data_IF_539279729534
#
_entry.id   IF_539279729534
#
_cell.length_a   1.000
_cell.length_b   1.000
_cell.length_c   1.000
_cell.angle_alpha   90.00
_cell.angle_beta   90.00
_cell.angle_gamma   90.00
#
_symmetry.space_group_name_H-M   'P 1'
#
loop_
_entity.id
_entity.type
_entity.pdbx_description
1 polymer ?
#
# COMPACT_ATOMS: atom_id res chain seq x y z
N UNK A 1 4.96 -24.17 6.11
CA UNK A 1 4.62 -23.17 6.61
C UNK A 1 5.82 -21.89 6.38
N UNK A 2 6.91 -22.14 7.21
CA UNK A 2 8.05 -21.62 7.07
C UNK A 2 8.29 -20.69 5.49
N UNK A 3 8.69 -21.49 4.65
CA UNK A 3 9.13 -21.20 3.11
C UNK A 3 7.80 -20.12 2.98
N UNK A 4 6.78 -20.10 3.28
CA UNK A 4 5.68 -19.13 2.65
C UNK A 4 5.82 -18.12 4.08
N UNK A 5 6.22 -17.95 4.87
CA UNK A 5 6.53 -17.22 5.92
C UNK A 5 7.68 -16.23 5.21
N UNK A 6 8.57 -16.70 5.03
CA UNK A 6 9.78 -16.15 4.52
C UNK A 6 9.59 -15.52 3.00
N UNK A 7 8.99 -16.04 2.01
CA UNK A 7 8.67 -15.71 1.18
C UNK A 7 7.77 -14.50 1.38
N UNK A 8 6.33 -14.31 2.17
CA UNK A 8 5.76 -13.09 2.27
C UNK A 8 6.71 -12.13 3.13
N UNK A 9 7.33 -12.83 3.88
CA UNK A 9 8.34 -11.55 4.61
C UNK A 9 9.09 -11.01 3.84
N UNK A 10 9.52 -11.28 2.89
CA UNK A 10 10.50 -10.40 1.47
C UNK A 10 9.20 -10.12 0.77
N UNK A 11 8.65 -10.50 0.06
CA UNK A 11 7.67 -9.45 -0.37
C UNK A 11 7.29 -8.09 0.30
N UNK A 12 6.68 -8.51 1.43
CA UNK A 12 6.37 -7.02 2.38
C UNK A 12 7.49 -6.06 2.79
N UNK A 13 8.80 -6.70 3.09
CA UNK A 13 10.01 -5.64 3.03
C UNK A 13 10.00 -4.98 1.68
N UNK A 14 10.16 -5.71 0.69
CA UNK A 14 10.13 -5.00 -0.56
C UNK A 14 9.01 -4.12 -1.21
N UNK A 15 7.89 -4.13 -0.79
CA UNK A 15 6.56 -3.51 -0.95
C UNK A 15 6.83 -2.20 0.07
N UNK A 16 6.81 -2.71 1.14
CA UNK A 16 7.01 -1.53 2.63
C UNK A 16 8.24 -0.43 1.93
N UNK A 17 9.29 -0.67 2.16
CA UNK A 17 10.35 -0.05 1.42
C UNK A 17 9.88 0.84 0.20
N UNK A 18 9.48 0.62 -0.92
CA UNK A 18 8.60 0.98 -2.05
C UNK A 18 7.47 1.59 -1.96
N UNK A 19 6.91 1.48 -0.44
CA UNK A 19 5.45 2.74 -0.47
C UNK A 19 6.25 3.95 0.38
N UNK A 20 7.24 3.27 1.13
CA UNK A 20 8.07 4.51 2.89
C UNK A 20 8.82 5.71 1.82
N UNK A 21 9.41 5.13 0.30
CA UNK A 21 10.14 5.78 -0.36
C UNK A 21 8.95 6.93 -1.29
N UNK A 22 7.59 6.28 -2.03
CA UNK A 22 6.82 6.78 -1.97
C UNK A 22 6.12 8.14 -1.33
N UNK A 23 6.00 7.35 -0.25
CA UNK A 23 5.17 8.35 0.97
C UNK A 23 6.13 9.40 1.22
N UNK A 24 7.88 9.25 1.36
CA UNK A 24 7.92 10.61 1.13
C UNK A 24 8.26 11.49 -0.23
N UNK A 25 8.71 10.84 -0.86
CA UNK A 25 8.54 11.47 -2.58
C UNK A 25 6.99 12.20 -2.62
N UNK A 26 5.77 11.89 -1.71
CA UNK A 26 4.57 12.84 -2.20
C UNK A 26 4.60 13.68 -1.47
N UNK A 27 5.18 13.73 -0.25
CA UNK A 27 5.71 14.83 0.55
C UNK A 27 6.39 16.22 -0.29
N UNK A 28 7.12 16.26 -1.34
CA UNK A 28 7.68 16.37 -1.86
C UNK A 28 6.90 18.26 -2.62
N UNK A 29 7.04 19.34 -2.41
CA UNK A 29 6.03 20.05 -3.93
C UNK A 29 6.11 19.71 -4.53
N UNK A 30 7.90 19.15 -5.61
CA UNK A 30 7.63 19.37 -6.84
C UNK A 30 6.19 18.07 -7.25
N UNK A 31 6.54 16.77 -6.40
CA UNK A 31 5.65 15.59 -7.02
C UNK A 31 4.05 15.95 -6.16
N UNK A 32 3.81 16.70 -5.75
CA UNK A 32 1.94 17.14 -5.08
C UNK A 32 1.77 17.96 -6.60
N UNK A 33 2.70 19.09 -6.97
CA UNK A 33 2.58 19.97 -8.06
C UNK A 33 1.99 19.18 -8.92
N UNK A 34 1.95 17.69 -9.53
CA UNK A 34 1.64 16.76 -10.18
C UNK A 34 0.14 16.39 -10.44
N UNK A 35 -0.30 16.15 -9.10
CA UNK A 35 -1.50 15.98 -8.58
C UNK A 35 -2.70 16.88 -8.81
N UNK A 36 -3.61 16.71 -9.76
CA UNK A 36 -4.80 17.53 -9.88
C UNK A 36 -5.34 17.72 -9.11
N UNK A 37 -5.70 16.17 -8.54
CA UNK A 37 -7.02 15.99 -7.51
C UNK A 37 -5.99 15.64 -6.13
N UNK A 38 -6.85 16.73 -5.09
CA UNK A 38 -6.33 16.58 -3.68
C UNK A 38 -6.59 15.08 -3.29
N UNK A 39 -7.97 14.31 -3.45
CA UNK A 39 -9.02 13.35 -2.89
C UNK A 39 -7.83 11.96 -3.48
N UNK A 40 -7.16 11.92 -4.93
CA UNK A 40 -6.67 11.21 -4.88
C UNK A 40 -4.89 11.12 -4.38
N UNK A 41 -4.56 12.35 -4.38
CA UNK A 41 -2.99 12.40 -3.50
C UNK A 41 -3.05 11.56 -1.90
N UNK A 42 -4.49 12.04 -1.20
CA UNK A 42 -4.57 11.74 0.07
C UNK A 42 -4.78 10.00 0.24
N UNK A 43 -5.44 9.41 -1.07
CA UNK A 43 -5.86 8.37 -0.99
C UNK A 43 -4.54 7.27 -0.85
N UNK A 44 -3.45 8.20 -1.78
CA UNK A 44 -2.17 7.72 -2.20
C UNK A 44 -1.22 7.63 -1.09
N UNK A 45 -1.10 9.24 -0.39
CA UNK A 45 -0.07 9.00 1.15
C UNK A 45 -1.09 8.35 2.00
N UNK A 46 -2.25 7.43 2.16
CA UNK A 46 -3.05 6.78 3.32
C UNK A 46 -2.42 5.45 2.71
N UNK A 47 -1.94 5.20 1.64
CA UNK A 47 -1.77 3.71 1.46
C UNK A 47 -0.55 3.50 2.04
N UNK A 48 0.02 4.73 1.08
CA UNK A 48 1.76 4.56 1.21
C UNK A 48 2.13 4.67 2.90
N UNK A 49 1.83 5.40 3.60
CA UNK A 49 1.72 5.33 4.95
C UNK A 49 1.65 4.27 5.74
N UNK A 50 0.31 3.65 5.68
CA UNK A 50 -0.21 2.80 6.63
C UNK A 50 0.36 1.68 6.12
N UNK A 51 1.01 1.07 4.97
CA UNK A 51 1.23 -0.47 4.50
C UNK A 51 2.31 -0.80 5.22
N UNK A 52 3.34 -0.27 5.26
CA UNK A 52 4.35 -0.68 5.88
C UNK A 52 4.55 -1.08 6.98
N UNK A 53 3.56 0.24 8.04
CA UNK A 53 3.21 -0.36 9.33
C UNK A 53 2.38 -1.76 9.97
N UNK A 54 1.70 -1.67 8.85
CA UNK A 54 0.63 -2.87 8.59
C UNK A 54 1.29 -4.38 8.31
N UNK A 55 2.40 -4.22 7.23
CA UNK A 55 3.32 -5.08 6.71
C UNK A 55 3.89 -5.40 7.97
N UNK A 56 4.67 -4.38 8.68
CA UNK A 56 5.69 -5.09 9.89
C UNK A 56 4.88 -5.70 10.85
N UNK A 57 3.77 -4.84 11.33
CA UNK A 57 2.59 -5.86 12.44
C UNK A 57 2.51 -7.18 11.90
N UNK A 58 1.84 -7.72 10.89
CA UNK A 58 1.30 -8.54 10.27
C UNK A 58 2.46 -9.60 10.30
N UNK A 59 3.30 -9.39 9.55
CA UNK A 59 4.83 -10.41 9.16
C UNK A 59 5.20 -10.56 10.49
N UNK A 60 5.22 -9.94 12.04
CA UNK A 60 5.52 -10.04 13.14
C UNK A 60 4.87 -10.73 13.70
N UNK A 61 3.60 -10.54 13.42
CA UNK A 61 1.81 -11.49 14.49
C UNK A 61 2.31 -12.77 13.74
N UNK A 62 2.33 -13.03 12.60
CA UNK A 62 2.46 -14.34 11.72
C UNK A 62 3.54 -15.19 12.10
N UNK A 63 4.72 -14.46 12.35
CA UNK A 63 5.89 -15.88 13.23
C UNK A 63 5.25 -15.66 14.44
N UNK A 64 5.11 -14.93 15.35
CA UNK A 64 4.35 -15.47 16.73
C UNK A 64 3.69 -16.77 16.36
N UNK A 65 2.67 -16.54 15.93
CA UNK A 65 1.30 -17.41 15.66
C UNK A 65 2.07 -18.87 14.97
N UNK A 66 2.89 -18.64 13.80
CA UNK A 66 3.54 -20.28 13.42
C UNK A 66 4.66 -20.91 14.83
N UNK A 67 5.00 -19.93 15.43
CA UNK A 67 5.53 -20.20 16.56
C UNK A 67 5.20 -21.15 17.73
N UNK A 68 3.68 -20.13 17.73
CA UNK A 68 2.84 -20.86 18.61
C UNK A 68 2.05 -21.67 18.86
N UNK A 69 2.15 -22.54 17.38
CA UNK A 69 1.39 -23.39 16.61
C UNK A 69 -0.28 -23.28 15.99
N UNK A 70 -0.50 -21.70 15.71
CA UNK A 70 -1.71 -21.27 15.58
C UNK A 70 -1.94 -21.26 13.94
N UNK A 71 -2.80 -21.51 13.98
CA UNK A 71 -3.77 -21.67 12.10
C UNK A 71 -3.41 -20.18 11.24
N UNK A 72 -3.60 -18.97 12.38
CA UNK A 72 -4.23 -17.88 11.67
C UNK A 72 -2.48 -17.17 11.22
N UNK A 73 -1.57 -17.32 11.29
CA UNK A 73 -0.52 -16.97 10.51
C UNK A 73 -0.75 -16.53 8.99
N UNK A 74 -1.44 -17.54 8.11
CA UNK A 74 -1.66 -17.15 7.11
C UNK A 74 -2.49 -15.93 6.85
N UNK A 75 -3.44 -15.77 7.33
CA UNK A 75 -4.87 -14.41 7.31
C UNK A 75 -3.89 -13.57 7.41
N UNK A 76 -2.93 -13.43 8.49
CA UNK A 76 -2.11 -12.24 9.19
C UNK A 76 -1.42 -11.53 8.27
N UNK A 77 -0.54 -12.67 7.35
CA UNK A 77 0.21 -12.26 5.97
C UNK A 77 -0.27 -11.93 5.11
N UNK A 78 -1.88 -12.07 4.90
CA UNK A 78 -2.80 -11.51 3.86
C UNK A 78 -3.60 -10.08 4.03
N UNK A 79 -3.04 -9.66 5.27
CA UNK A 79 -4.12 -8.31 5.61
C UNK A 79 -3.53 -7.41 5.07
N UNK A 80 -2.02 -6.99 4.98
CA UNK A 80 -1.44 -6.14 4.58
C UNK A 80 -1.56 -5.99 2.55
N UNK A 81 -1.80 -7.04 2.18
CA UNK A 81 -2.48 -7.44 0.79
C UNK A 81 -3.61 -6.87 0.57
N UNK A 82 -4.70 -7.18 1.29
CA UNK A 82 -5.86 -6.57 1.35
C UNK A 82 -6.22 -5.22 1.18
N UNK A 83 -5.60 -4.84 2.41
CA UNK A 83 -5.26 -3.00 2.18
C UNK A 83 -4.53 -2.55 0.90
N UNK A 84 -3.95 -3.09 0.35
CA UNK A 84 -3.34 -2.84 -0.67
C UNK A 84 -4.49 -2.70 -2.16
N UNK A 85 -5.34 -3.81 -1.99
CA UNK A 85 -6.55 -4.06 -2.94
C UNK A 85 -7.82 -2.99 -2.26
N UNK A 86 -8.06 -3.12 -1.12
CA UNK A 86 -8.64 -2.16 -0.80
C UNK A 86 -8.22 -0.28 -1.09
N UNK A 87 -7.05 -0.07 -0.96
CA UNK A 87 -6.76 1.21 -1.37
C UNK A 87 -7.03 1.34 -2.92
N UNK A 88 -5.99 0.50 -3.23
CA UNK A 88 -6.29 0.55 -5.14
C UNK A 88 -7.75 0.59 -5.42
N UNK A 89 -8.40 0.40 -5.20
CA UNK A 89 -10.17 0.35 -5.44
C UNK A 89 -10.44 1.62 -4.86
N UNK A 90 -9.90 2.30 -3.97
CA UNK A 90 -10.36 3.90 -3.58
C UNK A 90 -9.91 4.46 -4.26
N UNK A 91 -8.74 4.62 -4.82
CA UNK A 91 -7.84 5.50 -5.63
C UNK A 91 -8.22 5.32 -7.20
N UNK A 92 -8.91 3.87 -7.65
CA UNK A 92 -9.34 3.92 -9.17
C UNK A 92 -11.26 4.52 -8.93
N UNK A 93 -11.62 4.77 -7.40
CA UNK A 93 -13.03 5.15 -7.65
C UNK A 93 -13.30 7.04 -7.66
N UNK A 94 -12.06 7.24 -6.55
CA UNK A 94 -11.89 9.13 -6.65
C UNK A 94 -11.83 8.93 -7.92
N UNK A 95 -10.19 8.47 -8.63
CA UNK A 95 -10.32 8.83 -9.94
C UNK A 95 -11.32 8.78 -11.11
N UNK A 96 -11.97 7.88 -10.75
CA UNK A 96 -13.58 7.85 -11.70
C UNK A 96 -14.49 9.14 -11.73
N UNK A 97 -14.62 9.22 -10.30
CA UNK A 97 -15.29 10.59 -9.86
C UNK A 97 -14.84 11.83 -10.36
N UNK A 98 -13.59 11.98 -10.46
CA UNK A 98 -12.94 13.03 -10.86
C UNK A 98 -12.84 13.32 -12.42
N UNK A 99 -12.45 12.02 -12.91
CA UNK A 99 -11.72 12.02 -14.19
C UNK A 99 -12.29 11.31 -15.35
N UNK A 100 -13.82 11.17 -14.87
CA UNK A 100 -13.83 9.80 -15.84
C UNK A 100 -13.64 8.72 -15.69
N UNK A 101 -14.06 8.16 -17.15
CA UNK A 101 -13.43 6.82 -17.91
C UNK A 101 -12.25 6.88 -18.48
N UNK A 102 -11.68 8.27 -18.78
CA UNK A 102 -10.32 8.54 -19.63
C UNK A 102 -9.80 9.59 -19.45
N UNK A 103 -9.67 10.33 -18.06
CA UNK A 103 -8.89 11.22 -17.58
C UNK A 103 -7.75 10.63 -16.72
N UNK A 104 -6.61 11.24 -17.14
CA UNK A 104 -5.36 10.82 -16.15
C UNK A 104 -5.03 11.80 -15.35
N UNK A 105 -5.01 11.03 -13.79
CA UNK A 105 -4.88 12.46 -12.70
C UNK A 105 -3.81 13.14 -13.04
N UNK A 106 -2.83 13.17 -13.85
CA UNK A 106 -1.41 13.97 -14.06
C UNK A 106 -1.65 14.91 -15.23
N UNK A 107 -1.13 15.78 -15.19
CA UNK A 107 -1.14 16.71 -16.33
C UNK A 107 0.04 16.30 -17.27
N UNK A 108 -0.51 16.33 -18.18
CA UNK A 108 0.31 16.44 -19.35
C UNK A 108 1.58 17.84 -19.22
N UNK A 109 2.80 17.90 -18.72
CA UNK A 109 3.75 18.70 -18.96
C UNK A 109 3.74 18.87 -20.62
N UNK A 110 3.38 19.63 -21.18
CA UNK A 110 3.99 19.80 -22.90
C UNK A 110 5.51 20.34 -22.62
#
# INVERSE_FOLDING_TARGET
MTVILWAFTLFHVAVGFSSLALALRLLTPQERAHWRSQAALLVAEFLCWIYPIAAFVAVKSAWAAQAAGQHHAVPMLLSPILWLVLMGLLFAIVDFAEDGILGNARVETN
#
